data_IF_387944980099
#
_entry.id   IF_387944980099
#
_cell.length_a   1.000
_cell.length_b   1.000
_cell.length_c   1.000
_cell.angle_alpha   90.00
_cell.angle_beta   90.00
_cell.angle_gamma   90.00
#
_symmetry.space_group_name_H-M   'P 1'
#
loop_
_entity.id
_entity.type
_entity.pdbx_description
1 polymer ?
#
# COMPACT_ATOMS: atom_id res chain seq x y z
N UNK A 1 -3.47 -13.47 7.87
CA UNK A 1 -2.55 -12.24 7.96
C UNK A 1 -1.12 -12.05 8.35
N UNK A 2 -1.71 -11.96 9.81
CA UNK A 2 -0.40 -11.62 10.26
C UNK A 2 0.71 -12.73 10.34
N UNK A 3 0.32 -14.18 10.13
CA UNK A 3 1.44 -15.40 9.92
C UNK A 3 2.37 -15.08 8.57
N UNK A 4 1.30 -14.85 7.87
CA UNK A 4 1.98 -14.53 6.27
C UNK A 4 2.59 -13.41 5.98
N UNK A 5 2.31 -11.83 7.18
CA UNK A 5 3.47 -11.20 7.06
C UNK A 5 4.62 -11.37 7.85
N UNK A 6 4.67 -12.63 8.38
CA UNK A 6 5.43 -12.44 9.46
C UNK A 6 5.73 -11.72 10.58
N UNK A 7 4.38 -10.93 10.90
CA UNK A 7 4.53 -9.71 11.74
C UNK A 7 5.02 -10.17 13.34
N UNK A 8 4.44 -11.51 13.55
CA UNK A 8 4.63 -11.49 15.14
C UNK A 8 6.43 -12.52 15.50
N UNK A 9 6.64 -12.43 14.57
CA UNK A 9 8.00 -12.91 14.54
C UNK A 9 9.23 -12.18 15.27
N UNK A 10 9.77 -12.76 16.49
CA UNK A 10 10.58 -11.69 17.06
C UNK A 10 12.12 -11.61 16.58
N UNK A 11 12.52 -11.89 15.56
CA UNK A 11 13.46 -12.18 14.49
C UNK A 11 12.94 -11.99 13.11
N UNK A 12 13.82 -11.51 12.34
CA UNK A 12 14.04 -11.33 10.95
C UNK A 12 12.45 -10.85 9.97
N UNK A 13 11.84 -9.54 10.86
CA UNK A 13 10.76 -9.03 10.09
C UNK A 13 11.41 -7.80 9.00
N UNK A 14 10.56 -7.77 7.91
CA UNK A 14 11.00 -7.25 6.85
C UNK A 14 10.84 -5.59 7.67
N UNK A 15 12.08 -4.90 7.13
CA UNK A 15 11.95 -3.69 7.19
C UNK A 15 11.20 -2.65 6.76
N UNK A 16 10.62 -3.22 5.29
CA UNK A 16 9.67 -2.57 4.19
C UNK A 16 8.98 -3.99 3.92
N UNK A 17 7.23 -3.47 4.11
CA UNK A 17 6.08 -4.13 3.07
C UNK A 17 5.17 -3.33 2.61
N UNK A 18 5.51 -4.33 1.02
CA UNK A 18 4.82 -3.42 -0.12
C UNK A 18 4.01 -4.17 -0.28
N UNK A 19 2.78 -4.10 0.01
CA UNK A 19 1.04 -4.66 0.06
C UNK A 19 0.49 -3.91 -1.23
N UNK A 20 -0.15 -5.01 -2.25
CA UNK A 20 -0.86 -4.89 -3.68
C UNK A 20 -2.19 -5.35 -3.15
N UNK A 21 -2.81 -4.35 -3.75
CA UNK A 21 -4.18 -4.97 -3.97
C UNK A 21 -5.08 -4.80 -4.74
N UNK A 22 -5.63 -5.21 -6.07
CA UNK A 22 -6.49 -5.29 -6.92
C UNK A 22 -8.38 -5.32 -7.09
N UNK A 23 -9.03 -5.10 -7.58
CA UNK A 23 -10.32 -5.44 -7.26
C UNK A 23 -11.24 -4.77 -6.03
N UNK A 24 -10.46 -4.13 -5.57
CA UNK A 24 -10.95 -3.97 -3.74
C UNK A 24 -12.78 -3.53 -3.70
N UNK A 25 -12.75 -2.53 -4.89
CA UNK A 25 -13.78 -2.37 -4.91
C UNK A 25 -14.64 -2.58 -6.47
N UNK A 26 -16.09 -2.84 -6.17
CA UNK A 26 -16.57 -3.27 -7.09
C UNK A 26 -16.88 -2.46 -8.49
N UNK A 27 -16.88 -2.64 -9.48
CA UNK A 27 -16.87 -1.74 -11.11
C UNK A 27 -18.06 -1.34 -10.90
N UNK A 28 -18.91 -1.71 -10.16
CA UNK A 28 -20.72 -0.78 -10.23
C UNK A 28 -20.41 -0.03 -9.12
N UNK A 29 -19.33 0.17 -7.84
CA UNK A 29 -19.58 0.85 -6.84
C UNK A 29 -18.51 2.45 -7.34
N UNK A 30 -19.50 3.43 -7.15
CA UNK A 30 -18.36 4.38 -7.53
C UNK A 30 -17.61 5.25 -6.43
N UNK A 31 -17.50 4.53 -5.33
CA UNK A 31 -16.97 4.65 -3.57
C UNK A 31 -15.81 4.11 -3.43
N UNK A 32 -14.97 4.53 -2.60
CA UNK A 32 -14.22 4.13 -1.90
C UNK A 32 -13.84 3.04 -0.81
N UNK A 33 -15.41 2.47 -0.55
CA UNK A 33 -15.78 2.26 1.03
C UNK A 33 -14.51 1.23 1.31
N UNK A 34 -14.38 0.00 0.71
CA UNK A 34 -13.44 -1.39 0.45
C UNK A 34 -12.23 -0.72 0.62
N UNK A 35 -11.77 0.27 -0.45
CA UNK A 35 -10.07 0.28 -0.25
C UNK A 35 -10.10 1.06 1.42
N UNK A 36 -10.49 1.67 1.60
CA UNK A 36 -10.69 2.53 2.90
C UNK A 36 -10.68 1.85 4.31
N UNK A 37 -10.85 0.92 4.49
CA UNK A 37 -11.38 -0.09 5.03
C UNK A 37 -10.47 -0.81 5.09
N UNK A 38 -9.92 -1.17 3.80
CA UNK A 38 -8.66 -2.23 3.55
C UNK A 38 -7.43 -1.18 4.56
N UNK A 39 -7.13 -0.06 3.62
CA UNK A 39 -6.49 0.81 4.66
C UNK A 39 -6.21 0.98 6.34
N UNK A 40 -7.35 1.11 6.79
CA UNK A 40 -7.24 1.71 7.97
C UNK A 40 -7.31 0.25 8.63
N UNK A 41 -7.52 -0.71 8.42
CA UNK A 41 -7.20 -2.12 8.51
C UNK A 41 -6.08 -2.64 8.88
N UNK A 42 -5.31 -2.59 7.56
CA UNK A 42 -3.48 -2.43 7.66
C UNK A 42 -3.16 -1.21 8.59
N UNK A 43 -3.17 -0.28 8.44
CA UNK A 43 -2.70 1.03 9.74
C UNK A 43 -2.91 0.35 10.75
N UNK A 44 -4.12 -0.22 11.26
CA UNK A 44 -4.20 -0.51 12.89
C UNK A 44 -3.64 -1.94 12.66
N UNK A 45 -3.24 -2.77 11.94
CA UNK A 45 -2.40 -3.92 12.43
C UNK A 45 -1.10 -3.53 12.49
N UNK A 46 -0.34 -2.48 11.17
CA UNK A 46 0.71 -2.44 11.40
C UNK A 46 1.53 -1.42 12.73
N UNK A 47 0.60 -0.66 12.70
CA UNK A 47 0.95 0.17 14.28
C UNK A 47 1.44 -0.34 15.03
N UNK A 48 0.41 -1.36 15.47
CA UNK A 48 0.98 -2.24 16.58
C UNK A 48 2.15 -3.22 16.68
N UNK A 49 2.93 -3.14 15.52
CA UNK A 49 3.90 -4.18 15.49
C UNK A 49 5.32 -3.57 14.92
N UNK A 50 4.86 -1.91 15.61
CA UNK A 50 6.24 -0.38 15.13
C UNK A 50 6.51 -0.26 13.69
N UNK A 51 5.47 -0.76 12.86
CA UNK A 51 5.38 -0.38 11.48
C UNK A 51 4.61 1.04 11.65
N UNK A 52 5.19 1.87 10.10
CA UNK A 52 4.47 3.36 10.35
C UNK A 52 4.03 2.81 8.56
N UNK A 53 2.87 3.83 8.02
CA UNK A 53 2.69 4.05 6.88
C UNK A 53 3.76 4.96 6.10
N UNK A 54 4.42 4.58 4.66
CA UNK A 54 4.81 5.31 3.82
C UNK A 54 4.41 6.09 3.01
N UNK A 55 3.49 5.09 2.09
CA UNK A 55 2.95 5.69 0.96
C UNK A 55 1.93 5.17 1.01
N UNK A 56 0.90 5.43 -0.13
CA UNK A 56 -0.28 4.55 -0.67
C UNK A 56 -0.59 5.28 -1.64
N UNK A 57 -0.88 4.18 -2.87
CA UNK A 57 -1.16 4.82 -4.26
C UNK A 57 -2.40 4.19 -4.75
N UNK A 58 -3.37 4.84 -5.15
CA UNK A 58 -4.50 4.02 -5.45
C UNK A 58 -5.19 4.59 -7.34
N UNK A 59 -5.24 3.68 -7.66
CA UNK A 59 -6.08 4.34 -9.04
C UNK A 59 -7.45 2.89 -9.52
N UNK A 60 -8.40 3.26 -9.40
CA UNK A 60 -9.64 3.19 -9.55
C UNK A 60 -9.90 1.38 -8.89
N UNK A 61 -9.87 1.42 -7.40
CA UNK A 61 -10.17 -0.30 -6.97
C UNK A 61 -8.45 -0.86 -6.98
N UNK A 62 -7.51 -0.34 -7.07
CA UNK A 62 -6.83 -1.16 -7.32
C UNK A 62 -5.77 -0.54 -6.14
N UNK A 63 -4.29 -0.71 -5.89
CA UNK A 63 -3.79 0.38 -4.89
C UNK A 63 -2.59 -0.34 -4.27
N UNK A 64 -1.36 0.14 -4.38
CA UNK A 64 -0.21 0.15 -3.52
C UNK A 64 -0.11 0.64 -2.05
N UNK A 65 -0.09 -0.15 -0.93
CA UNK A 65 0.61 0.68 0.41
C UNK A 65 1.43 0.21 1.01
N UNK A 66 2.77 0.80 1.23
CA UNK A 66 4.18 0.47 2.16
C UNK A 66 4.05 1.15 3.26
N UNK A 67 4.46 -0.06 4.06
CA UNK A 67 4.91 0.61 5.74
C UNK A 67 6.34 0.58 5.83
N UNK A 68 7.25 0.80 6.42
CA UNK A 68 8.37 1.03 7.23
C UNK A 68 8.56 0.78 8.72
N UNK A 69 9.22 -0.31 9.36
CA UNK A 69 10.12 -0.33 10.20
C UNK A 69 10.17 1.21 11.02
N UNK A 70 9.15 1.82 12.17
CA UNK A 70 9.34 3.00 12.55
C UNK A 70 10.84 3.37 12.84
N UNK A 71 12.10 2.41 13.48
CA UNK A 71 13.27 2.58 13.90
C UNK A 71 13.92 3.46 12.36
N UNK A 72 13.63 3.06 11.23
CA UNK A 72 14.00 3.24 9.89
C UNK A 72 13.31 4.40 9.29
N UNK A 73 12.17 5.14 10.09
CA UNK A 73 11.27 5.83 8.81
C UNK A 73 12.35 7.04 8.71
N UNK A 74 13.45 7.68 9.15
CA UNK A 74 14.77 8.58 9.70
C UNK A 74 15.49 8.79 8.20
N UNK A 75 15.35 7.68 7.37
CA UNK A 75 16.34 7.19 6.76
C UNK A 75 15.42 7.09 4.97
N UNK A 76 14.53 7.09 4.90
CA UNK A 76 13.62 7.79 4.24
C UNK A 76 13.51 9.26 3.45
N UNK A 77 14.08 9.11 2.31
CA UNK A 77 13.96 10.53 1.55
C UNK A 77 13.24 10.27 -0.11
N UNK A 78 12.84 11.54 -0.47
CA UNK A 78 12.56 11.73 -1.69
C UNK A 78 11.49 10.88 -2.43
N UNK A 79 9.98 10.06 -1.09
CA UNK A 79 8.53 10.10 -1.69
C UNK A 79 8.32 10.35 -2.53
N UNK A 80 8.04 9.36 -3.59
CA UNK A 80 7.58 9.80 -4.96
C UNK A 80 6.32 9.04 -4.88
N UNK A 81 4.86 9.21 -5.77
CA UNK A 81 3.99 8.00 -5.98
C UNK A 81 3.20 8.36 -7.31
N UNK A 82 3.19 7.48 -8.34
CA UNK A 82 2.63 7.65 -9.87
C UNK A 82 1.61 6.56 -10.02
N UNK A 83 0.13 7.00 -10.63
CA UNK A 83 -0.82 5.94 -11.42
C UNK A 83 -0.93 6.05 -13.04
N UNK A 84 -0.73 5.08 -14.36
CA UNK A 84 -1.08 5.04 -15.15
C UNK A 84 -2.10 3.76 -15.18
N UNK A 85 -2.91 4.74 -15.90
CA UNK A 85 -3.75 4.11 -16.28
C UNK A 85 -4.12 3.45 -17.60
N UNK A 86 -4.22 2.09 -18.19
CA UNK A 86 -4.82 1.49 -19.20
C UNK A 86 -5.91 0.88 -20.08
N UNK A 87 -7.02 1.18 -19.52
CA UNK A 87 -8.19 0.72 -19.72
C UNK A 87 -8.69 1.75 -20.68
N UNK A 88 -8.99 1.02 -22.21
CA UNK A 88 -9.65 2.10 -23.01
C UNK A 88 -8.91 3.05 -23.07
N UNK A 89 -7.75 2.63 -24.26
CA UNK A 89 -6.52 3.55 -24.72
C UNK A 89 -6.63 4.79 -23.37
N UNK A 90 -6.31 3.96 -22.09
CA UNK A 90 -5.78 4.74 -20.85
C UNK A 90 -6.91 5.83 -20.56
N UNK A 91 -8.30 5.63 -20.75
CA UNK A 91 -9.15 6.78 -20.45
C UNK A 91 -9.78 5.84 -18.64
N UNK A 92 -9.95 4.70 -18.96
CA UNK A 92 -10.85 3.70 -18.19
C UNK A 92 -9.66 3.79 -16.89
N UNK A 93 -9.57 3.95 -15.47
CA UNK A 93 -8.87 3.67 -14.58
C UNK A 93 -9.23 2.29 -13.96
N UNK A 94 -9.68 1.43 -14.51
CA UNK A 94 -10.26 -0.60 -13.89
C UNK A 94 -8.63 -1.33 -14.43
N UNK A 95 -8.02 -0.57 -15.25
CA UNK A 95 -6.50 -1.58 -15.37
C UNK A 95 -5.62 -0.19 -15.82
N UNK A 96 -4.56 -0.78 -15.00
CA UNK A 96 -3.78 0.54 -14.36
C UNK A 96 -2.41 -0.35 -13.95
N UNK A 97 -1.75 0.68 -12.95
CA UNK A 97 -0.18 0.23 -12.61
C UNK A 97 0.14 1.23 -11.31
N UNK A 98 -0.24 1.27 -10.19
CA UNK A 98 0.16 2.26 -9.16
C UNK A 98 1.92 1.97 -8.76
N UNK A 99 2.61 3.10 -8.17
CA UNK A 99 3.91 2.61 -8.14
C UNK A 99 4.69 3.77 -7.02
N UNK A 100 5.40 3.58 -6.13
CA UNK A 100 5.62 4.31 -5.26
C UNK A 100 7.30 3.93 -5.14
N UNK A 101 8.10 5.17 -5.36
CA UNK A 101 9.81 5.24 -5.18
C UNK A 101 9.60 6.25 -3.95
N UNK A 102 10.98 5.82 -3.30
CA UNK A 102 11.77 6.11 -2.11
C UNK A 102 12.83 5.86 -2.43
N UNK A 103 13.94 6.89 -1.72
CA UNK A 103 15.10 6.62 -1.53
C UNK A 103 15.22 6.35 -0.10
N UNK A 104 16.46 5.14 0.19
CA UNK A 104 16.24 4.52 1.46
C UNK A 104 18.14 4.94 1.76
N UNK A 105 18.96 5.24 2.72
CA UNK A 105 19.70 5.50 3.09
C UNK A 105 20.83 4.58 3.92
#
# INVERSE_FOLDING_TARGET
>A
MKDLLNLEASSDRPTIYAIGFQEVNPISSSSDTNENLWTMSLINTFEKYDYKLLAKKSIHGSFVIIFIAKSEFSNIQLVESRSVRTGIFGIFGNKGGNAIRFNFK
#
